data_IF_575230614073
#
_entry.id   IF_575230614073
#
_cell.length_a   1.000
_cell.length_b   1.000
_cell.length_c   1.000
_cell.angle_alpha   90.00
_cell.angle_beta   90.00
_cell.angle_gamma   90.00
#
_symmetry.space_group_name_H-M   'P 1'
#
loop_
_entity.id
_entity.type
_entity.pdbx_description
1 polymer ?
#
# COMPACT_ATOMS: atom_id res chain seq x y z
N UNK A 1 -12.35 20.29 10.78
CA UNK A 1 -12.45 18.87 11.17
C UNK A 1 -11.72 18.30 11.10
N UNK A 2 -10.42 17.83 11.00
CA UNK A 2 -9.54 16.69 10.60
C UNK A 2 -9.99 15.35 10.78
N UNK A 3 -10.60 14.47 9.58
CA UNK A 3 -11.02 13.52 9.97
C UNK A 3 -9.68 12.42 10.78
N UNK A 4 -10.47 11.66 12.48
CA UNK A 4 -9.36 11.48 13.03
C UNK A 4 -8.94 9.97 12.37
N UNK A 5 -8.03 9.49 11.88
CA UNK A 5 -7.93 8.59 11.30
C UNK A 5 -6.95 7.64 12.70
N UNK A 6 -8.44 7.17 13.00
CA UNK A 6 -8.45 6.06 14.14
C UNK A 6 -7.70 4.64 13.35
N UNK A 7 -6.81 3.96 13.35
CA UNK A 7 -6.00 3.01 12.82
C UNK A 7 -7.12 2.11 12.99
N UNK A 8 -7.36 1.55 11.41
CA UNK A 8 -9.08 0.48 11.31
C UNK A 8 -7.27 -0.56 11.43
N UNK A 9 -8.14 -1.19 12.75
CA UNK A 9 -7.45 -2.74 12.67
C UNK A 9 -8.04 -3.60 11.55
N UNK A 10 -6.52 -3.46 11.03
CA UNK A 10 -6.74 -4.85 9.70
C UNK A 10 -6.92 -5.94 10.35
N UNK A 11 -7.33 -6.89 9.48
CA UNK A 11 -7.43 -8.33 10.34
C UNK A 11 -6.34 -8.68 9.34
N UNK A 12 -5.47 -10.24 9.73
CA UNK A 12 -4.46 -10.27 9.21
C UNK A 12 -4.34 -10.43 8.24
N UNK A 13 -3.59 -10.03 7.35
CA UNK A 13 -3.98 -9.51 5.82
C UNK A 13 -2.56 -10.98 5.06
N UNK A 14 -3.50 -12.11 4.06
CA UNK A 14 -2.76 -12.67 3.45
C UNK A 14 -2.15 -12.57 2.14
N UNK A 15 -2.94 -11.02 1.49
CA UNK A 15 -2.97 -10.95 -0.03
C UNK A 15 -3.07 -9.53 0.39
N UNK A 16 -2.00 -9.17 -0.83
CA UNK A 16 -2.21 -7.31 -0.99
C UNK A 16 -2.29 -6.87 -2.35
N UNK A 17 -3.19 -6.29 -3.57
CA UNK A 17 -2.98 -5.98 -4.66
C UNK A 17 -3.20 -4.49 -4.90
N UNK A 18 -2.38 -4.01 -5.91
CA UNK A 18 -2.81 -2.72 -6.12
C UNK A 18 -3.53 -3.12 -7.66
N UNK A 19 -4.75 -1.84 -7.67
CA UNK A 19 -5.90 -2.21 -8.76
C UNK A 19 -6.08 -0.58 -9.33
N UNK A 20 -5.97 -0.57 -10.44
CA UNK A 20 -6.23 0.72 -10.77
C UNK A 20 -7.96 0.77 -11.41
N UNK A 21 -8.65 1.71 -11.54
CA UNK A 21 -9.92 2.00 -11.38
C UNK A 21 -10.46 3.34 -11.62
N UNK A 22 -11.38 3.73 -11.74
CA UNK A 22 -12.45 5.13 -12.57
C UNK A 22 -12.43 6.13 -11.32
N UNK A 23 -12.19 5.82 -10.14
CA UNK A 23 -11.48 6.34 -9.13
C UNK A 23 -9.82 6.58 -8.72
N UNK A 24 -9.53 6.01 -9.30
CA UNK A 24 -7.60 6.27 -9.21
C UNK A 24 -7.53 4.61 -8.83
N UNK A 25 -6.01 4.67 -7.82
CA UNK A 25 -5.59 3.64 -7.46
C UNK A 25 -5.85 3.45 -5.87
N UNK A 26 -6.25 2.33 -5.88
CA UNK A 26 -6.46 1.56 -4.71
C UNK A 26 -5.89 0.33 -4.31
N UNK A 27 -5.36 0.38 -2.91
CA UNK A 27 -4.79 -0.90 -2.36
C UNK A 27 -5.84 -1.81 -1.59
N UNK A 28 -6.26 -2.73 -2.47
CA UNK A 28 -6.79 -4.30 -2.27
C UNK A 28 -6.01 -4.99 -0.80
N UNK A 29 -6.81 -5.33 0.13
CA UNK A 29 -6.01 -6.12 1.33
C UNK A 29 -6.65 -7.12 1.43
N UNK A 30 -6.65 -8.47 1.25
CA UNK A 30 -7.81 -9.44 1.83
C UNK A 30 -7.14 -10.67 2.66
N UNK A 31 -7.87 -10.21 3.64
CA UNK A 31 -8.11 -10.79 5.11
C UNK A 31 -7.69 -12.15 4.71
N UNK A 32 -8.00 -13.08 5.87
CA UNK A 32 -7.62 -14.55 6.09
C UNK A 32 -8.93 -14.98 6.05
N UNK A 33 -9.74 -14.11 6.80
CA UNK A 33 -11.24 -14.41 7.19
C UNK A 33 -12.28 -14.06 5.68
N UNK A 34 -11.76 -13.70 4.75
CA UNK A 34 -12.14 -13.45 3.64
C UNK A 34 -12.72 -12.08 3.24
N UNK A 35 -12.32 -10.85 4.40
CA UNK A 35 -12.92 -9.65 3.84
C UNK A 35 -11.74 -8.98 3.33
N UNK A 36 -12.37 -8.24 2.27
CA UNK A 36 -11.51 -7.46 1.56
C UNK A 36 -11.88 -5.86 1.95
N UNK A 37 -10.63 -5.28 2.33
CA UNK A 37 -10.41 -3.87 2.53
C UNK A 37 -9.85 -3.33 1.52
N UNK A 38 -10.71 -1.89 0.96
CA UNK A 38 -10.25 -1.28 -0.10
C UNK A 38 -9.59 -0.07 0.83
N UNK A 39 -8.06 0.61 0.40
CA UNK A 39 -7.78 1.45 0.56
C UNK A 39 -7.25 2.53 -0.52
N UNK A 40 -8.67 3.33 -0.91
CA UNK A 40 -7.33 4.61 -1.36
C UNK A 40 -6.29 5.36 -1.43
N UNK A 41 -5.66 5.19 -2.41
CA UNK A 41 -4.39 6.10 -2.34
C UNK A 41 -4.23 6.97 -3.75
N UNK A 42 -3.67 8.03 -2.56
CA UNK A 42 -3.45 9.45 -3.02
C UNK A 42 -1.84 9.00 -3.83
N UNK A 43 -1.39 10.20 -4.90
CA UNK A 43 -0.35 9.85 -5.75
C UNK A 43 0.60 10.14 -4.80
N UNK A 44 0.55 11.21 -3.82
CA UNK A 44 1.45 11.08 -2.75
C UNK A 44 2.20 9.70 -2.16
N UNK A 45 1.18 8.87 -1.53
CA UNK A 45 1.34 7.40 -1.23
C UNK A 45 2.28 7.12 -2.58
N UNK A 46 1.60 6.60 -3.48
CA UNK A 46 2.17 5.91 -4.85
C UNK A 46 3.45 6.66 -4.78
N UNK A 47 4.05 7.24 -4.85
CA UNK A 47 5.11 8.12 -5.05
C UNK A 47 6.15 7.05 -4.08
N UNK A 48 5.79 7.63 -2.70
CA UNK A 48 6.57 6.83 -1.46
C UNK A 48 6.53 5.63 -1.54
N UNK A 49 6.19 5.08 -2.34
CA UNK A 49 5.86 3.82 -2.43
C UNK A 49 7.02 3.06 -3.59
N UNK A 50 6.95 3.83 -4.69
CA UNK A 50 7.80 3.48 -5.87
C UNK A 50 9.12 4.12 -5.17
N UNK A 51 9.84 5.21 -4.33
CA UNK A 51 10.73 5.24 -4.10
C UNK A 51 10.98 4.46 -3.33
N UNK A 52 11.09 4.00 -2.18
CA UNK A 52 10.90 3.05 -1.18
C UNK A 52 10.98 1.41 -1.98
N UNK A 53 10.46 0.90 -3.45
CA UNK A 53 10.85 0.01 -4.12
C UNK A 53 11.86 0.22 -4.55
N UNK A 54 12.19 1.00 -5.30
CA UNK A 54 13.42 2.01 -5.89
C UNK A 54 14.30 1.16 -4.89
N UNK A 55 15.04 1.79 -3.88
CA UNK A 55 15.29 2.04 -2.55
C UNK A 55 15.74 0.36 -2.46
N UNK A 56 14.85 -0.14 -2.38
CA UNK A 56 14.86 -2.14 -1.99
C UNK A 56 15.41 -2.92 -3.17
N UNK A 57 15.57 -2.59 -4.65
CA UNK A 57 16.38 -3.10 -5.72
C UNK A 57 17.81 -2.22 -5.96
N UNK A 58 17.55 -1.09 -5.35
CA UNK A 58 19.41 -0.75 -5.20
C UNK A 58 20.38 -1.31 -4.29
N UNK A 59 20.80 -2.67 -5.33
CA UNK A 59 21.86 -2.72 -4.58
C UNK A 59 22.63 -2.31 -3.89
N UNK A 60 23.58 -2.38 -2.14
CA UNK A 60 24.14 -1.89 -2.68
C UNK A 60 25.37 -2.03 -3.03
N UNK A 61 26.14 -1.42 -4.10
CA UNK A 61 27.40 -1.62 -4.69
C UNK A 61 28.42 -1.94 -3.55
N UNK A 62 28.92 -3.25 -3.39
CA UNK A 62 29.99 -3.79 -2.61
C UNK A 62 31.22 -2.77 -2.97
N UNK A 63 31.60 -2.15 -2.41
CA UNK A 63 33.01 -1.54 -2.39
C UNK A 63 33.85 -2.66 -2.75
N UNK A 64 34.46 -2.84 -3.21
CA UNK A 64 35.53 -3.46 -4.03
C UNK A 64 36.71 -2.93 -3.57
#
# INVERSE_FOLDING_TARGET
MSPSASPRILHPIHSAALLEGPAGVALHLHGIDGVLTQVPLTFAALREIAALAGAATARPASRD
#
